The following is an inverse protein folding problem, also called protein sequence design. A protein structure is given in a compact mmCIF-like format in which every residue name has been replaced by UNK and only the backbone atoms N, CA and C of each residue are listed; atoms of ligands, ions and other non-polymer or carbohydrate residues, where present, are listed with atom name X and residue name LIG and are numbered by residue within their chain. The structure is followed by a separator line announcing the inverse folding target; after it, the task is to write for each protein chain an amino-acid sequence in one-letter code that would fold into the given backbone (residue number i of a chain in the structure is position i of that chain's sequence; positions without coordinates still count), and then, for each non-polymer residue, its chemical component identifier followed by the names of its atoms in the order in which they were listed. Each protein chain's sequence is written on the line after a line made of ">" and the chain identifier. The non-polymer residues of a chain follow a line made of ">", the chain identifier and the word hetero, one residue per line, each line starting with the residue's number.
data_IF_485712452653
#
_entry.id   IF_485712452653
#
_cell.length_a   1.000
_cell.length_b   1.000
_cell.length_c   1.000
_cell.angle_alpha   90.00
_cell.angle_beta   90.00
_cell.angle_gamma   90.00
#
_symmetry.space_group_name_H-M   'P 1'
#
loop_
_entity.id
_entity.type
_entity.pdbx_description
1 polymer ?
#
# COMPACT_ATOMS: atom_id res chain seq x y z
N UNK A 1 15.94 22.31 2.58
CA UNK A 1 14.82 21.96 3.40
C UNK A 1 13.90 21.32 2.07
N UNK A 2 14.12 19.95 2.28
CA UNK A 2 13.62 18.91 0.81
C UNK A 2 12.52 19.01 0.80
N UNK A 3 12.24 18.90 -0.51
CA UNK A 3 10.71 19.13 -0.97
C UNK A 3 9.78 17.84 -0.56
N UNK A 4 8.76 17.81 0.42
CA UNK A 4 8.44 16.57 0.85
C UNK A 4 7.57 16.44 -0.60
N UNK A 5 7.56 14.96 -0.92
CA UNK A 5 6.68 14.74 -2.31
C UNK A 5 5.64 13.89 -1.71
N UNK A 6 4.56 14.82 -0.94
CA UNK A 6 3.41 13.60 -0.46
C UNK A 6 3.12 12.94 -1.56
N UNK A 7 3.18 11.55 -1.66
CA UNK A 7 2.78 10.18 -2.14
C UNK A 7 1.34 10.17 -2.25
N UNK A 8 0.39 10.03 -3.41
CA UNK A 8 -0.91 9.47 -2.98
C UNK A 8 -1.61 8.72 -1.81
N UNK A 9 -2.54 9.18 -1.13
CA UNK A 9 -2.90 8.07 0.12
C UNK A 9 -3.33 6.81 -0.96
N UNK A 10 -2.75 5.67 -0.26
CA UNK A 10 -3.05 4.25 -0.55
C UNK A 10 -4.53 4.11 -0.13
N UNK A 11 -5.20 3.59 -0.81
CA UNK A 11 -6.63 2.40 -0.05
C UNK A 11 -6.64 1.30 -0.07
N UNK A 12 -6.95 0.25 0.86
CA UNK A 12 -7.25 -1.05 0.25
C UNK A 12 -8.15 -1.47 -0.71
N UNK A 13 -9.24 -0.98 -0.38
CA UNK A 13 -10.18 -0.65 -1.23
C UNK A 13 -9.90 -0.51 -3.39
N UNK A 14 -9.14 0.28 -3.32
CA UNK A 14 -8.96 0.46 -4.75
C UNK A 14 -8.08 -1.18 -5.44
N UNK A 15 -7.14 -1.87 -5.27
CA UNK A 15 -7.37 -3.55 -5.63
C UNK A 15 -8.35 -4.21 -5.23
N UNK A 16 -9.91 -3.85 -4.79
CA UNK A 16 -10.84 -4.89 -4.68
C UNK A 16 -10.79 -5.41 -3.13
N UNK A 17 -9.95 -4.94 -2.67
CA UNK A 17 -9.91 -5.51 -0.73
C UNK A 17 -11.12 -5.22 -0.51
N UNK A 18 -11.94 -5.78 0.31
CA UNK A 18 -13.02 -5.21 1.72
C UNK A 18 -12.06 -5.11 2.82
N UNK A 19 -11.64 -3.81 2.75
CA UNK A 19 -10.92 -2.93 3.62
C UNK A 19 -10.62 -1.79 3.43
N UNK A 20 -11.50 -1.13 4.62
CA UNK A 20 -11.63 0.61 4.15
C UNK A 20 -10.14 1.42 5.01
N UNK A 21 -8.82 0.55 4.94
CA UNK A 21 -8.07 1.34 5.54
C UNK A 21 -7.28 2.28 4.42
N UNK A 22 -7.07 3.08 5.14
CA UNK A 22 -6.49 4.28 4.09
C UNK A 22 -5.09 4.77 4.61
N UNK A 23 -3.85 4.95 3.86
CA UNK A 23 -2.48 5.56 4.24
C UNK A 23 -1.89 6.51 3.04
N UNK A 24 -1.38 7.64 4.05
CA UNK A 24 -0.69 8.16 3.49
C UNK A 24 1.02 8.02 3.62
N UNK A 25 1.67 8.32 3.20
CA UNK A 25 3.34 8.45 3.68
C UNK A 25 4.65 9.21 2.51
N UNK A 26 5.59 9.76 3.39
CA UNK A 26 6.35 10.65 2.52
C UNK A 26 7.31 9.79 1.13
N UNK A 27 7.06 8.87 1.29
CA UNK A 27 7.43 8.08 0.06
C UNK A 27 6.97 7.15 -0.55
N UNK A 28 7.04 6.59 -1.47
CA UNK A 28 6.78 5.18 -2.27
C UNK A 28 7.46 3.63 -1.51
N UNK A 29 8.67 4.11 -0.89
CA UNK A 29 9.19 2.97 -0.24
C UNK A 29 8.66 2.92 0.95
N UNK A 30 8.26 3.77 1.63
CA UNK A 30 7.60 4.13 2.89
C UNK A 30 5.92 3.59 3.27
N UNK A 31 5.66 3.58 2.06
CA UNK A 31 4.39 3.43 1.79
C UNK A 31 3.53 1.98 1.79
N UNK A 32 4.83 1.67 0.71
CA UNK A 32 5.06 0.12 0.85
C UNK A 32 5.18 -0.63 1.57
N UNK A 33 6.05 -0.30 2.68
CA UNK A 33 6.39 -1.37 3.51
C UNK A 33 5.08 -1.13 4.81
N UNK A 34 4.45 -0.23 4.66
CA UNK A 34 3.21 0.02 5.84
C UNK A 34 2.04 -0.54 4.73
N UNK A 35 1.92 -0.84 3.57
CA UNK A 35 0.76 -1.56 2.91
C UNK A 35 1.31 -2.68 3.11
N UNK A 36 2.59 -3.50 3.12
CA UNK A 36 3.07 -4.87 3.34
C UNK A 36 2.71 -5.39 4.40
N UNK A 37 3.02 -4.85 5.60
CA UNK A 37 3.06 -4.91 7.11
C UNK A 37 0.87 -5.27 6.92
N UNK A 38 0.08 -3.98 6.62
CA UNK A 38 -0.99 -4.42 6.66
C UNK A 38 -1.62 -4.96 6.02
N UNK A 39 -1.25 -5.85 4.53
CA UNK A 39 -1.75 -6.81 3.90
C UNK A 39 -1.20 -8.14 4.78
N UNK A 40 -0.27 -8.41 5.20
CA UNK A 40 0.14 -9.38 5.85
C UNK A 40 -0.30 -9.72 6.96
N UNK A 41 -0.79 -8.93 7.83
CA UNK A 41 -1.31 -9.23 8.86
C UNK A 41 -2.74 -8.58 9.68
N UNK A 42 -3.78 -7.65 8.50
CA UNK A 42 -4.97 -8.03 8.39
C UNK A 42 -5.91 -9.18 7.51
N UNK A 43 -4.98 -8.96 6.16
CA UNK A 43 -5.35 -9.59 5.23
C UNK A 43 -4.70 -11.27 4.97
N UNK A 44 -3.83 -11.62 5.95
CA UNK A 44 -3.37 -12.76 6.13
C UNK A 44 -2.56 -13.16 4.62
N UNK A 45 -2.34 -12.10 4.25
CA UNK A 45 -1.78 -12.19 2.54
C UNK A 45 -0.44 -12.01 2.45
N UNK A 46 0.12 -12.87 1.40
CA UNK A 46 1.95 -13.06 1.03
C UNK A 46 2.28 -11.80 -0.07
N UNK A 47 2.75 -11.24 0.73
CA UNK A 47 3.47 -10.36 -0.13
C UNK A 47 4.49 -10.27 -0.90
N UNK A 48 4.89 -11.07 -0.77
CA UNK A 48 5.83 -12.06 -1.74
C UNK A 48 5.30 -12.59 -3.22
N UNK A 49 3.63 -13.09 -2.85
CA UNK A 49 3.47 -13.42 -4.02
C UNK A 49 3.38 -12.07 -5.33
N UNK A 50 3.33 -12.31 -6.36
CA UNK A 50 3.32 -11.57 -7.40
C UNK A 50 2.06 -10.98 -8.05
N UNK A 51 1.14 -11.47 -7.32
CA UNK A 51 -0.36 -11.20 -7.75
C UNK A 51 -0.60 -10.16 -6.32
N UNK A 52 -0.10 -10.38 -5.56
CA UNK A 52 -0.42 -9.50 -4.14
C UNK A 52 0.18 -8.11 -4.62
N UNK A 53 1.86 -8.33 -5.12
CA UNK A 53 2.33 -7.33 -5.11
C UNK A 53 1.91 -6.19 -6.21
N UNK A 54 1.01 -6.85 -7.57
CA UNK A 54 0.93 -6.23 -8.55
C UNK A 54 -0.61 -5.82 -8.04
N UNK A 55 -1.77 -5.94 -6.86
CA UNK A 55 -2.62 -5.57 -6.39
C UNK A 55 -1.99 -4.50 -5.81
N UNK A 56 -1.08 -4.14 -4.60
CA UNK A 56 -0.47 -3.34 -4.06
C UNK A 56 -0.05 -2.18 -5.16
N UNK A 57 0.78 -2.20 -6.19
CA UNK A 57 1.62 -1.52 -6.45
C UNK A 57 0.54 -0.75 -8.08
N UNK A 58 -0.88 -1.44 -8.29
CA UNK A 58 -1.73 -1.09 -9.21
C UNK A 58 -2.44 0.02 -8.49
N UNK A 59 -2.66 0.01 -7.19
CA UNK A 59 -3.14 0.61 -5.97
C UNK A 59 -2.51 1.91 -5.84
N UNK A 60 -1.08 1.96 -6.00
CA UNK A 60 -0.18 2.89 -5.51
C UNK A 60 -0.12 3.74 -6.88
N UNK A 61 -1.00 5.15 -6.96
CA UNK A 61 -1.15 6.07 -8.08
C UNK A 61 -0.34 7.48 -7.88
#
# INVERSE_FOLDING_TARGET
>A
MSKMKKVAPFRCRDPGLECDYEMEAEGEEELMKRVEGHVMTAHQMDVHKEEIRKKILGAMR
#
